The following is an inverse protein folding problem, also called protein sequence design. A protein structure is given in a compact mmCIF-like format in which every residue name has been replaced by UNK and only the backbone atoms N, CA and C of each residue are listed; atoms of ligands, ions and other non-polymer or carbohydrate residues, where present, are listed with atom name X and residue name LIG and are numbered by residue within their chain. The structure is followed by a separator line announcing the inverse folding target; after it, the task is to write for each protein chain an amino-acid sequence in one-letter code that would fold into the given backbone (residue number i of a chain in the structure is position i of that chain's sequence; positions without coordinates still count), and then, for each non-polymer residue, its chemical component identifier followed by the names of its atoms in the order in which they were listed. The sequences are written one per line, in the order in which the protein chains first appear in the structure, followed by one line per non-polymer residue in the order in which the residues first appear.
data_IF_153449214078
#
_entry.id   IF_153449214078
#
_cell.length_a   1.000
_cell.length_b   1.000
_cell.length_c   1.000
_cell.angle_alpha   90.00
_cell.angle_beta   90.00
_cell.angle_gamma   90.00
#
_symmetry.space_group_name_H-M   'P 1'
#
loop_
_entity.id
_entity.type
_entity.pdbx_description
1 polymer ?
#
# COMPACT_ATOMS: atom_id res chain seq x y z
N UNK A 1 -16.74 -28.26 -7.40
CA UNK A 1 -16.14 -27.73 -8.86
C UNK A 1 -15.18 -26.28 -8.43
N UNK A 2 -14.06 -26.86 -8.42
CA UNK A 2 -13.23 -25.55 -7.88
C UNK A 2 -12.99 -24.38 -9.26
N UNK A 3 -13.75 -23.19 -8.89
CA UNK A 3 -13.51 -22.09 -9.47
C UNK A 3 -12.05 -21.97 -9.42
N UNK A 4 -10.66 -21.90 -10.48
CA UNK A 4 -10.26 -21.58 -10.20
C UNK A 4 -9.97 -20.23 -9.52
N UNK A 5 -9.16 -20.03 -8.19
CA UNK A 5 -9.11 -18.20 -7.83
C UNK A 5 -8.49 -17.95 -8.71
N UNK A 6 -8.97 -16.69 -9.44
CA UNK A 6 -8.05 -15.58 -10.46
C UNK A 6 -7.28 -15.20 -10.11
N UNK A 7 -6.47 -15.48 -8.68
CA UNK A 7 -5.64 -14.79 -8.14
C UNK A 7 -4.56 -15.34 -7.59
N UNK A 8 -4.44 -17.18 -7.94
CA UNK A 8 -3.48 -18.10 -7.79
C UNK A 8 -2.47 -17.88 -8.61
N UNK A 9 -2.68 -17.14 -9.66
CA UNK A 9 -1.15 -16.49 -10.39
C UNK A 9 -0.86 -15.16 -10.01
N UNK A 10 -0.56 -14.93 -8.95
CA UNK A 10 -0.88 -13.69 -8.15
C UNK A 10 0.38 -14.42 -7.09
N UNK A 11 -0.29 -15.44 -6.28
CA UNK A 11 0.30 -16.59 -4.74
C UNK A 11 1.69 -16.82 -5.64
N UNK A 12 1.20 -17.66 -6.77
CA UNK A 12 2.65 -17.61 -7.40
C UNK A 12 3.70 -16.89 -7.45
N UNK A 13 3.80 -15.59 -8.00
CA UNK A 13 4.29 -14.86 -8.05
C UNK A 13 4.84 -14.35 -7.72
N UNK A 14 4.48 -13.86 -6.25
CA UNK A 14 4.61 -13.56 -4.94
C UNK A 14 5.50 -14.44 -3.92
N UNK A 15 5.83 -15.77 -4.53
CA UNK A 15 6.15 -16.90 -3.31
C UNK A 15 7.54 -17.00 -4.57
N UNK A 16 7.36 -16.29 -5.75
CA UNK A 16 8.79 -16.94 -6.79
C UNK A 16 9.64 -15.73 -6.23
N UNK A 17 9.32 -14.99 -5.33
CA UNK A 17 10.08 -13.59 -5.54
C UNK A 17 11.33 -13.96 -4.44
N UNK A 18 12.27 -13.55 -4.97
CA UNK A 18 13.60 -13.94 -3.53
C UNK A 18 14.19 -12.93 -2.67
N UNK A 19 13.76 -11.99 -2.72
CA UNK A 19 13.91 -10.65 -2.07
C UNK A 19 12.51 -10.05 -1.52
N UNK A 20 12.70 -9.36 -0.61
CA UNK A 20 11.41 -8.33 0.00
C UNK A 20 11.69 -6.96 -1.03
N UNK A 21 12.42 -6.68 -1.69
CA UNK A 21 12.75 -5.62 -2.97
C UNK A 21 11.97 -5.79 -4.01
N UNK A 22 11.99 -6.97 -4.27
CA UNK A 22 11.69 -7.56 -5.57
C UNK A 22 10.26 -7.87 -5.12
N UNK A 23 9.89 -8.69 -4.19
CA UNK A 23 8.15 -8.73 -3.57
C UNK A 23 7.44 -7.49 -4.31
N UNK A 24 7.98 -6.04 -3.55
CA UNK A 24 7.45 -4.90 -3.38
C UNK A 24 7.28 -4.58 -4.52
N UNK A 25 8.54 -4.66 -5.67
CA UNK A 25 8.45 -4.56 -7.29
C UNK A 25 6.61 -4.72 -8.04
N UNK A 26 7.31 -6.39 -7.34
CA UNK A 26 6.19 -6.88 -7.89
C UNK A 26 4.84 -6.91 -7.50
N UNK A 27 4.69 -6.77 -6.25
CA UNK A 27 3.64 -6.24 -5.83
C UNK A 27 2.26 -5.34 -6.35
N UNK A 28 3.57 -4.08 -6.84
CA UNK A 28 3.01 -2.82 -7.21
C UNK A 28 2.42 -3.23 -8.79
N UNK A 29 3.48 -3.77 -9.36
CA UNK A 29 2.93 -4.22 -11.20
C UNK A 29 1.72 -4.57 -10.81
N UNK A 30 1.64 -6.14 -10.20
CA UNK A 30 0.17 -6.48 -9.86
C UNK A 30 -1.05 -5.50 -9.49
N UNK A 31 -0.41 -4.69 -9.03
CA UNK A 31 -2.03 -4.20 -8.29
C UNK A 31 -2.00 -3.05 -9.58
N UNK A 32 -1.07 -2.50 -10.27
CA UNK A 32 -1.43 -1.84 -11.33
C UNK A 32 -2.06 -1.98 -12.40
N UNK A 33 -1.75 -3.50 -13.05
CA UNK A 33 -1.91 -4.63 -14.19
C UNK A 33 -3.66 -4.64 -13.44
N UNK A 34 -3.60 -4.54 -12.66
CA UNK A 34 -5.40 -5.42 -12.10
C UNK A 34 -5.97 -4.26 -12.14
N UNK A 35 -5.85 -3.23 -11.46
CA UNK A 35 -7.06 -2.24 -11.06
C UNK A 35 -6.99 -1.28 -12.59
N UNK A 36 -5.57 -0.92 -13.40
CA UNK A 36 -5.89 0.14 -14.03
C UNK A 36 -5.16 1.34 -13.81
N UNK A 37 -4.58 1.17 -12.78
CA UNK A 37 -4.34 2.43 -11.87
C UNK A 37 -3.16 3.49 -13.34
N UNK A 38 -3.46 4.51 -12.73
CA UNK A 38 -1.85 5.28 -13.02
C UNK A 38 -0.63 5.07 -12.70
N UNK A 39 -0.83 4.75 -11.43
CA UNK A 39 0.21 4.36 -10.17
C UNK A 39 -0.14 3.96 -9.00
N UNK A 40 0.85 2.98 -8.59
CA UNK A 40 0.92 2.20 -7.44
C UNK A 40 1.72 2.50 -6.43
N UNK A 41 1.89 2.18 -5.37
CA UNK A 41 2.89 2.20 -4.27
C UNK A 41 2.71 1.02 -3.19
N UNK A 42 3.80 0.58 -3.13
CA UNK A 42 4.36 -0.04 -1.35
C UNK A 42 4.80 0.84 -0.63
N UNK A 43 3.72 1.31 0.97
CA UNK A 43 4.40 2.18 1.83
C UNK A 43 4.50 0.96 2.97
N UNK A 44 5.19 1.18 3.22
CA UNK A 44 6.00 0.33 4.74
C UNK A 44 5.94 0.77 6.23
N UNK A 45 5.39 0.41 6.83
CA UNK A 45 5.44 1.56 8.74
C UNK A 45 6.72 1.16 8.98
N UNK A 46 6.98 2.51 9.13
CA UNK A 46 8.49 2.27 10.23
C UNK A 46 8.01 2.95 11.00
N UNK A 47 7.56 2.83 12.46
CA UNK A 47 7.36 3.67 14.08
C UNK A 47 6.46 4.01 13.61
N UNK A 48 6.33 5.44 13.30
CA UNK A 48 5.17 6.48 13.17
C UNK A 48 5.41 7.27 11.97
N UNK A 49 6.14 6.84 11.02
CA UNK A 49 6.66 6.79 9.56
C UNK A 49 5.74 5.95 8.74
N UNK A 50 5.45 6.60 7.50
CA UNK A 50 5.11 6.01 6.16
C UNK A 50 5.72 6.14 5.09
N UNK A 51 7.05 4.98 5.02
CA UNK A 51 8.17 4.98 4.10
C UNK A 51 7.47 4.35 2.61
N UNK A 52 7.63 5.23 1.65
CA UNK A 52 7.39 4.72 0.22
C UNK A 52 8.40 3.64 0.15
N UNK A 53 8.31 2.53 -0.07
CA UNK A 53 9.56 1.91 -0.43
C UNK A 53 9.92 1.24 -1.59
N UNK A 54 8.40 1.17 -2.84
CA UNK A 54 8.03 0.53 -3.73
C UNK A 54 6.97 1.83 -4.68
N UNK A 55 6.95 2.17 -5.76
CA UNK A 55 6.51 2.75 -6.83
C UNK A 55 6.28 1.97 -8.49
N UNK A 56 5.11 2.00 -8.75
CA UNK A 56 5.10 1.40 -10.18
C UNK A 56 3.94 2.37 -10.88
N UNK A 57 4.05 3.02 -11.67
CA UNK A 57 3.74 4.44 -12.01
C UNK A 57 3.97 4.96 -13.40
N UNK A 58 2.68 5.58 -14.19
CA UNK A 58 3.30 6.77 -15.07
C UNK A 58 3.31 7.82 -14.53
N UNK A 59 3.06 8.39 -13.59
CA UNK A 59 2.94 9.56 -13.16
C UNK A 59 4.00 9.78 -11.72
N UNK A 60 4.30 11.31 -11.45
CA UNK A 60 5.14 11.41 -9.92
C UNK A 60 4.92 10.50 -9.50
N UNK A 61 5.10 9.98 -7.95
CA UNK A 61 5.09 9.41 -7.19
C UNK A 61 5.97 9.76 -5.99
N UNK A 62 5.96 8.82 -5.03
CA UNK A 62 6.74 9.49 -3.69
C UNK A 62 7.83 8.24 -3.19
N UNK A 63 8.65 7.76 -4.36
CA UNK A 63 9.71 7.00 -3.74
C UNK A 63 10.51 7.26 -2.99
N UNK A 64 11.15 6.34 -1.97
CA UNK A 64 12.08 6.74 -1.09
C UNK A 64 11.14 7.92 0.23
N UNK A 65 10.42 8.29 -0.23
CA UNK A 65 9.91 9.45 1.07
C UNK A 65 9.08 8.82 2.28
N UNK A 66 9.33 10.12 3.52
CA UNK A 66 8.86 9.59 4.60
C UNK A 66 7.60 10.51 5.28
N UNK A 67 6.42 9.95 5.27
CA UNK A 67 5.41 10.74 5.78
C UNK A 67 4.75 10.45 7.09
N UNK A 68 4.55 11.26 8.24
CA UNK A 68 4.02 11.07 9.70
C UNK A 68 2.66 10.25 9.24
N UNK A 69 2.71 8.58 10.11
CA UNK A 69 1.32 8.42 9.99
C UNK A 69 -0.44 8.93 10.29
N UNK A 70 0.25 10.26 11.02
CA UNK A 70 -1.23 10.79 11.51
C UNK A 70 -1.05 11.95 10.42
N UNK A 71 -0.51 12.12 9.04
CA UNK A 71 -0.06 13.04 8.15
C UNK A 71 -0.72 12.68 6.55
N UNK A 72 -1.12 11.37 6.61
CA UNK A 72 -0.84 10.80 5.28
C UNK A 72 -1.82 9.68 5.11
N UNK A 73 -2.55 9.34 3.70
CA UNK A 73 -3.37 8.14 3.62
C UNK A 73 -3.57 6.84 3.85
N UNK A 74 -1.97 6.84 3.62
CA UNK A 74 -1.61 5.29 4.30
C UNK A 74 -1.73 5.21 5.47
N UNK A 75 -1.23 6.03 6.21
CA UNK A 75 -1.10 6.10 7.39
C UNK A 75 -2.53 5.69 8.26
N UNK A 76 -3.48 6.54 7.94
CA UNK A 76 -4.72 6.11 8.14
C UNK A 76 -5.17 4.92 7.70
N UNK A 77 -5.10 4.56 6.17
CA UNK A 77 -5.39 2.99 6.51
C UNK A 77 -5.03 2.04 7.03
N UNK A 78 -3.73 2.19 7.88
CA UNK A 78 -2.58 0.89 8.56
C UNK A 78 -3.27 1.37 10.21
N UNK A 79 -3.73 2.62 10.72
CA UNK A 79 -3.84 2.87 11.98
C UNK A 79 -5.70 2.04 12.04
N UNK A 80 -5.88 2.50 11.12
CA UNK A 80 -7.74 2.14 11.41
C UNK A 80 -7.43 0.57 10.58
N UNK A 81 -6.98 0.20 10.38
CA UNK A 81 -6.64 -1.47 8.94
C UNK A 81 -7.97 -1.80 8.59
N UNK A 82 -8.22 -0.43 7.71
CA UNK A 82 -9.27 -0.52 6.56
C UNK A 82 -9.23 0.40 5.43
N UNK A 83 -9.27 -0.43 4.27
CA UNK A 83 -9.35 0.40 3.17
C UNK A 83 -9.58 1.82 2.85
N UNK A 84 -8.96 2.64 2.90
CA UNK A 84 -8.89 4.22 2.53
C UNK A 84 -9.43 4.20 0.96
N UNK A 85 -10.76 5.06 0.97
CA UNK A 85 -10.84 5.59 -0.75
C UNK A 85 -11.08 6.89 -0.45
N UNK A 86 -10.57 7.55 -1.53
CA UNK A 86 -10.67 8.68 -1.90
C UNK A 86 -10.80 9.21 -3.05
N UNK A 87 -12.03 9.24 -3.38
CA UNK A 87 -12.56 9.97 -4.66
C UNK A 87 -11.66 11.21 -5.20
N UNK A 88 -11.44 12.23 -4.42
CA UNK A 88 -10.74 13.07 -4.69
C UNK A 88 -9.68 13.60 -3.54
N UNK A 89 -8.45 13.33 -3.29
CA UNK A 89 -8.07 13.72 -2.07
C UNK A 89 -7.86 15.06 -1.78
N UNK A 90 -8.10 15.99 -2.60
CA UNK A 90 -7.64 17.05 -2.57
C UNK A 90 -9.06 17.76 -1.55
N UNK A 91 -10.18 17.02 -1.62
CA UNK A 91 -11.18 16.84 -0.86
C UNK A 91 -11.58 16.06 0.17
N UNK A 92 -10.88 15.39 0.58
CA UNK A 92 -10.99 14.20 1.62
C UNK A 92 -10.17 15.24 3.02
N UNK A 93 -11.84 15.13 3.87
CA UNK A 93 -11.43 15.45 4.76
C UNK A 93 -11.46 14.79 6.20
N UNK A 94 -10.55 13.67 6.19
CA UNK A 94 -9.95 12.39 6.99
C UNK A 94 -8.54 13.52 7.62
N UNK A 95 -8.07 13.19 8.23
CA UNK A 95 -6.90 13.92 9.31
C UNK A 95 -5.60 14.06 8.30
N UNK A 96 -5.43 12.85 7.21
CA UNK A 96 -4.95 12.60 6.75
C UNK A 96 -4.32 13.59 5.39
N UNK A 97 -4.05 15.16 5.56
CA UNK A 97 -3.61 16.09 4.77
C UNK A 97 -1.93 15.69 4.78
N UNK A 98 -1.66 15.21 4.00
CA UNK A 98 -0.54 15.46 3.63
C UNK A 98 -0.12 16.82 2.91
N UNK A 99 0.12 17.89 3.84
CA UNK A 99 0.36 18.87 4.05
C UNK A 99 1.52 18.89 3.36
N UNK A 100 0.95 19.53 1.60
CA UNK A 100 2.02 20.55 0.79
C UNK A 100 2.81 19.79 -0.50
N UNK A 101 2.94 19.21 -0.86
CA UNK A 101 3.37 18.62 -2.07
C UNK A 101 2.18 18.15 -3.00
N UNK A 102 2.71 18.87 -4.65
CA UNK A 102 1.80 19.02 -5.49
C UNK A 102 2.11 17.90 -6.30
N UNK A 103 0.85 17.33 -6.22
CA UNK A 103 0.82 16.02 -7.11
C UNK A 103 -0.37 15.88 -7.92
N UNK A 104 -0.17 15.23 -9.18
CA UNK A 104 -1.43 14.55 -10.15
C UNK A 104 -2.43 13.63 -9.38
N UNK A 105 -1.87 13.32 -8.49
CA UNK A 105 -3.15 12.46 -8.02
C UNK A 105 -4.31 13.38 -7.48
N UNK A 106 -5.24 12.43 -8.24
CA UNK A 106 -6.97 12.65 -7.92
C UNK A 106 -7.52 11.94 -6.96
N UNK A 107 -7.49 10.73 -7.46
CA UNK A 107 -8.68 9.68 -6.97
C UNK A 107 -7.34 8.44 -6.52
N UNK A 108 -7.75 8.07 -5.13
CA UNK A 108 -6.76 7.22 -4.71
C UNK A 108 -7.14 6.02 -3.41
N UNK A 109 -7.00 4.89 -3.41
CA UNK A 109 -7.33 4.30 -2.79
C UNK A 109 -5.98 2.93 -1.83
N UNK A 110 -6.07 2.83 -0.59
CA UNK A 110 -5.26 2.82 0.29
C UNK A 110 -5.57 1.71 0.93
N UNK A 111 -5.03 0.39 0.64
CA UNK A 111 -5.34 -1.02 1.58
C UNK A 111 -4.46 -0.97 2.46
N UNK A 112 -4.37 -1.67 3.44
CA UNK A 112 -3.52 -1.82 4.93
C UNK A 112 -2.83 -3.28 4.11
N UNK A 113 -1.66 -3.42 4.44
CA UNK A 113 -0.93 -4.64 4.23
C UNK A 113 -0.57 -5.39 6.21
N UNK A 114 -1.43 -6.02 6.24
CA UNK A 114 -1.92 -7.15 7.66
C UNK A 114 -0.88 -8.19 7.67
N UNK A 115 0.03 -8.58 8.66
CA UNK A 115 0.25 -10.02 8.64
C UNK A 115 -0.42 -10.54 10.08
N UNK A 116 0.49 -10.48 11.10
CA UNK A 116 0.12 -10.65 13.07
C UNK A 116 -0.29 -8.83 12.77
N UNK A 117 0.12 -7.98 12.61
CA UNK A 117 -0.48 -6.65 12.67
C UNK A 117 0.25 -6.02 11.48
N UNK A 118 -0.31 -4.59 11.21
CA UNK A 118 -0.10 -4.20 9.93
C UNK A 118 1.22 -3.17 9.76
N UNK A 119 1.80 -3.98 9.01
CA UNK A 119 3.05 -3.58 8.30
C UNK A 119 3.39 -2.86 7.42
N UNK A 120 2.16 -2.59 6.64
CA UNK A 120 2.37 -1.09 5.73
C UNK A 120 1.14 -0.96 5.07
N UNK A 121 1.19 -0.44 3.97
CA UNK A 121 -0.07 -0.29 2.71
C UNK A 121 0.18 -0.47 1.24
N UNK A 122 -0.63 -0.52 0.65
CA UNK A 122 -1.09 -0.41 -1.14
C UNK A 122 -1.89 -0.09 -1.31
N UNK A 123 -1.21 1.42 -2.01
CA UNK A 123 -1.90 2.35 -2.59
C UNK A 123 -2.16 1.99 -4.27
N UNK A 124 -3.17 2.95 -4.63
CA UNK A 124 -3.56 2.61 -6.39
C UNK A 124 -4.12 4.23 -6.67
N UNK A 125 -3.92 4.60 -7.36
CA UNK A 125 -3.97 6.13 -7.68
C UNK A 125 -4.08 6.47 -9.33
N UNK A 126 -4.92 7.53 -9.11
CA UNK A 126 -5.41 8.14 -11.01
C UNK A 126 -5.36 9.50 -11.30
N UNK A 127 -4.91 10.34 -11.88
CA UNK A 127 -5.33 11.90 -12.17
C UNK A 127 -6.47 12.49 -12.69
N UNK A 128 -7.52 11.91 -12.35
CA UNK A 128 -8.69 12.27 -12.73
C UNK A 128 -9.63 11.56 -11.33
N UNK A 129 -10.19 12.62 -10.96
CA UNK A 129 -11.35 12.39 -10.05
C UNK A 129 -12.36 11.57 -9.93
N UNK A 130 -13.05 10.41 -8.95
CA UNK A 130 -14.07 9.24 -9.29
C UNK A 130 -13.84 8.32 -8.70
N UNK A 131 -14.63 7.75 -7.76
CA UNK A 131 -14.80 6.86 -6.91
C UNK A 131 -14.35 5.45 -7.87
N UNK A 132 -13.24 5.08 -7.50
CA UNK A 132 -13.10 3.20 -7.58
C UNK A 132 -13.29 2.62 -7.77
N UNK A 133 -13.76 1.69 -8.85
CA UNK A 133 -14.84 0.79 -8.38
C UNK A 133 -15.07 -0.39 -7.61
N UNK A 134 -15.73 -0.82 -7.45
CA UNK A 134 -15.63 -2.32 -6.09
C UNK A 134 -15.03 -3.19 -6.67
N UNK A 135 -14.82 -3.37 -7.86
CA UNK A 135 -13.73 -4.61 -8.20
C UNK A 135 -12.22 -4.13 -8.12
N UNK A 136 -12.01 -2.84 -8.27
CA UNK A 136 -10.86 -2.10 -7.79
C UNK A 136 -10.41 -2.46 -6.35
N UNK A 137 -10.93 -2.08 -5.63
CA UNK A 137 -10.93 -1.93 -3.95
C UNK A 137 -10.96 -3.57 -3.53
N UNK A 138 -11.79 -4.78 -4.14
CA UNK A 138 -11.30 -6.21 -4.27
C UNK A 138 -10.47 -7.16 -4.27
N UNK A 139 -9.59 -6.12 -5.65
CA UNK A 139 -8.68 -6.63 -6.41
C UNK A 139 -7.58 -5.93 -4.92
N UNK A 140 -7.43 -4.79 -4.89
CA UNK A 140 -6.19 -4.47 -3.95
C UNK A 140 -6.49 -4.75 -2.80
N UNK A 141 -7.44 -5.22 -2.38
CA UNK A 141 -7.40 -5.73 -1.07
C UNK A 141 -6.78 -7.13 -0.73
N UNK A 142 -7.03 -7.95 -2.10
CA UNK A 142 -6.24 -9.42 -2.19
C UNK A 142 -5.06 -9.34 -1.88
N UNK A 143 -4.54 -8.24 -2.85
CA UNK A 143 -3.04 -8.11 -3.05
C UNK A 143 -2.09 -7.60 -2.49
N UNK A 144 -3.11 -7.30 -1.25
CA UNK A 144 -2.50 -6.77 -0.06
C UNK A 144 -2.16 -7.83 0.91
N UNK A 145 -3.91 -8.35 1.09
CA UNK A 145 -3.51 -9.61 1.73
C UNK A 145 -2.39 -10.39 1.33
N UNK A 146 -2.38 -10.94 0.14
CA UNK A 146 -1.51 -11.74 -0.69
C UNK A 146 0.13 -11.24 -0.26
N UNK A 147 0.24 -10.18 -0.17
CA UNK A 147 1.62 -9.28 -0.13
C UNK A 147 1.77 -9.51 1.64
N UNK A 148 1.11 -9.69 2.75
CA UNK A 148 1.36 -9.97 3.92
C UNK A 148 1.50 -11.18 3.81
N UNK A 149 1.10 -11.72 3.35
CA UNK A 149 1.32 -13.57 3.24
C UNK A 149 2.56 -13.69 3.13
N UNK A 150 3.29 -12.98 1.71
CA UNK A 150 4.33 -13.52 1.31
C UNK A 150 5.96 -12.85 2.02
N UNK A 151 5.52 -11.31 2.24
CA UNK A 151 6.10 -11.00 3.75
C UNK A 151 6.61 -11.68 4.77
N UNK A 152 6.21 -12.15 5.22
CA UNK A 152 6.38 -13.10 6.24
C UNK A 152 7.53 -14.12 6.36
N UNK A 153 7.58 -14.75 5.12
CA UNK A 153 8.79 -15.44 4.81
C UNK A 153 10.41 -14.44 4.43
N UNK A 154 10.27 -13.39 4.69
CA UNK A 154 11.36 -12.84 4.60
C UNK A 154 12.34 -12.27 5.78
N UNK A 155 11.04 -12.91 6.92
CA UNK A 155 11.65 -12.55 8.30
C UNK A 155 10.63 -11.56 8.98
N UNK A 156 9.53 -11.65 9.93
CA UNK A 156 8.67 -10.38 10.52
C UNK A 156 10.05 -8.89 10.26
N UNK A 157 8.80 -7.96 10.25
CA UNK A 157 9.26 -7.24 10.50
C UNK A 157 9.85 -6.88 11.73
N UNK A 158 11.27 -7.10 11.99
CA UNK A 158 12.18 -6.37 13.38
C UNK A 158 11.93 -4.78 13.82
N UNK A 159 10.39 -4.63 13.92
CA UNK A 159 10.13 -3.36 15.05
C UNK A 159 11.16 -3.60 15.92
N UNK A 160 12.17 -2.61 15.89
CA UNK A 160 13.29 -2.51 16.95
C UNK A 160 12.35 -1.70 18.29
N UNK A 161 12.01 -2.76 19.06
CA UNK A 161 11.84 -2.41 20.33
C UNK A 161 13.14 -1.51 20.79
N UNK A 162 13.79 -0.70 20.72
CA UNK A 162 14.61 0.01 21.05
C UNK A 162 14.22 0.76 22.68
N UNK A 163 14.31 -0.45 23.62
CA UNK A 163 14.38 -0.42 25.39
C UNK A 163 15.80 0.63 24.82
N UNK A 164 16.05 1.60 25.68
CA UNK A 164 17.23 2.48 26.58
C UNK A 164 16.54 3.23 27.21
N UNK A 165 15.90 3.05 28.39
CA UNK A 165 16.91 3.17 29.75
C UNK A 165 17.17 4.10 29.69
N UNK A 166 17.02 5.27 30.98
CA UNK A 166 17.51 6.00 31.68
C UNK A 166 17.92 7.72 31.40
N UNK A 167 17.53 8.54 31.66
CA UNK A 167 17.52 9.72 32.75
C UNK A 167 16.92 9.91 32.97
#
# INVERSE_FOLDING_TARGET
MDRANPFRHLETRFERCDSREELHAEVCRSARELTGAAGTCLVVREGDLCHHVSVDSDIPLWLGQRFPMDKCLSGWAIRHQMTAVAPDIHKDTRPAKVVHLPTPVHSVMMCPIIDREPVGAIGACWPNSGVPSAQCIAVLEKVASLAGSALHRFGGWSGHTGSNITN
#
